data_IF_619783398716
#
_entry.id   IF_619783398716
#
_cell.length_a   1.000
_cell.length_b   1.000
_cell.length_c   1.000
_cell.angle_alpha   90.00
_cell.angle_beta   90.00
_cell.angle_gamma   90.00
#
_symmetry.space_group_name_H-M   'P 1'
#
loop_
_entity.id
_entity.type
_entity.pdbx_description
1 polymer ?
#
# COMPACT_ATOMS: atom_id res chain seq x y z
N UNK A 1 2.42 -70.98 7.25
CA UNK A 1 3.09 -70.02 8.50
C UNK A 1 2.99 -68.50 7.84
N UNK A 2 2.02 -67.47 8.42
CA UNK A 2 1.69 -66.34 8.01
C UNK A 2 2.69 -65.23 9.36
N UNK A 3 3.47 -64.81 8.97
CA UNK A 3 4.44 -63.84 9.47
C UNK A 3 3.45 -62.20 9.58
N UNK A 4 2.73 -62.57 10.48
CA UNK A 4 1.97 -61.18 11.51
C UNK A 4 3.36 -60.38 11.10
N UNK A 5 3.26 -59.21 11.04
CA UNK A 5 4.28 -58.09 10.99
C UNK A 5 4.20 -57.03 12.51
N UNK A 6 4.78 -57.05 12.91
CA UNK A 6 4.73 -56.54 14.25
C UNK A 6 3.57 -55.01 14.36
N UNK A 7 2.85 -54.93 14.86
CA UNK A 7 1.63 -53.90 14.94
C UNK A 7 2.59 -52.55 15.36
N UNK A 8 3.47 -52.97 16.35
CA UNK A 8 4.32 -51.58 17.00
C UNK A 8 5.67 -50.82 15.99
N UNK A 9 5.34 -51.57 14.99
CA UNK A 9 6.27 -50.75 13.88
C UNK A 9 5.37 -49.95 13.12
N UNK A 10 4.48 -50.39 12.47
CA UNK A 10 3.57 -49.92 12.16
C UNK A 10 3.27 -48.25 12.29
N UNK A 11 2.75 -48.48 13.70
CA UNK A 11 2.30 -47.61 14.48
C UNK A 11 3.24 -45.95 14.76
N UNK A 12 4.68 -46.77 14.76
CA UNK A 12 6.38 -45.47 15.07
C UNK A 12 6.35 -45.03 12.94
N UNK A 13 5.87 -45.75 12.74
CA UNK A 13 6.51 -45.53 10.81
C UNK A 13 5.12 -44.43 10.66
N UNK A 14 4.02 -44.31 10.62
CA UNK A 14 3.05 -43.47 10.63
C UNK A 14 3.19 -42.05 11.71
N UNK A 15 3.70 -42.37 12.82
CA UNK A 15 4.09 -41.24 13.91
C UNK A 15 5.01 -40.57 13.11
N UNK A 16 6.39 -41.38 13.23
CA UNK A 16 6.91 -40.65 12.22
C UNK A 16 6.89 -40.01 10.98
N UNK A 17 6.02 -40.03 10.41
CA UNK A 17 5.69 -39.51 9.17
C UNK A 17 4.34 -38.27 9.19
N UNK A 18 4.02 -38.20 10.34
CA UNK A 18 3.05 -37.38 10.98
C UNK A 18 3.84 -36.31 11.35
N UNK A 19 5.23 -36.15 12.20
CA UNK A 19 5.45 -35.75 12.56
C UNK A 19 6.74 -35.00 11.63
N UNK A 20 7.01 -35.58 10.63
CA UNK A 20 8.02 -35.22 9.57
C UNK A 20 7.03 -34.07 8.91
N UNK A 21 6.09 -34.14 8.41
CA UNK A 21 4.93 -33.03 7.75
C UNK A 21 5.09 -32.71 8.54
N UNK A 22 4.52 -32.40 9.99
CA UNK A 22 4.36 -31.32 10.62
C UNK A 22 5.79 -30.42 11.36
N UNK A 23 6.99 -31.00 11.11
CA UNK A 23 7.90 -30.28 11.40
C UNK A 23 8.57 -29.24 9.46
N UNK A 24 8.14 -29.69 8.80
CA UNK A 24 8.25 -29.19 7.57
C UNK A 24 6.99 -28.31 7.21
N UNK A 25 6.14 -28.44 7.42
CA UNK A 25 5.13 -27.11 7.39
C UNK A 25 5.20 -26.36 8.69
N UNK A 26 6.03 -26.43 9.68
CA UNK A 26 6.55 -25.16 11.09
C UNK A 26 7.55 -24.39 10.15
N UNK A 27 8.49 -25.41 9.34
CA UNK A 27 9.35 -24.99 8.92
C UNK A 27 9.41 -23.89 7.42
N UNK A 28 8.15 -24.09 6.93
CA UNK A 28 7.70 -23.44 5.50
C UNK A 28 7.04 -22.19 6.35
N UNK A 29 6.16 -22.55 7.15
CA UNK A 29 5.65 -21.08 8.37
C UNK A 29 6.65 -20.30 8.74
N UNK A 30 7.20 -20.67 9.43
CA UNK A 30 8.83 -20.11 9.55
C UNK A 30 9.52 -19.35 8.53
N UNK A 31 9.03 -20.16 7.18
CA UNK A 31 10.25 -18.90 6.33
C UNK A 31 9.28 -18.17 5.60
N UNK A 32 8.42 -18.25 5.37
CA UNK A 32 7.16 -17.24 4.69
C UNK A 32 6.93 -15.81 5.42
N UNK A 33 7.03 -14.72 4.48
CA UNK A 33 7.04 -13.21 4.92
C UNK A 33 6.17 -13.02 5.60
N UNK A 34 4.69 -13.01 5.92
CA UNK A 34 4.05 -13.31 6.46
C UNK A 34 3.77 -13.89 8.23
N UNK A 35 3.84 -14.83 8.04
CA UNK A 35 4.05 -16.63 9.39
C UNK A 35 5.74 -16.41 10.02
N UNK A 36 6.46 -15.49 9.45
CA UNK A 36 7.74 -16.10 10.07
C UNK A 36 8.53 -15.35 11.47
N UNK A 37 7.10 -13.93 11.47
CA UNK A 37 7.57 -13.45 12.57
C UNK A 37 6.44 -12.98 13.65
N UNK A 38 6.13 -13.15 14.53
CA UNK A 38 4.72 -12.33 15.28
C UNK A 38 5.27 -11.70 16.86
N UNK A 39 5.99 -11.03 16.53
CA UNK A 39 6.36 -10.41 17.74
C UNK A 39 5.88 -8.94 18.21
N UNK A 40 4.98 -8.70 16.97
CA UNK A 40 4.55 -6.98 16.32
C UNK A 40 4.10 -6.38 17.59
N UNK A 41 4.33 -5.26 18.02
CA UNK A 41 3.71 -4.37 19.01
C UNK A 41 2.30 -3.61 18.65
N UNK A 42 1.39 -3.59 19.35
CA UNK A 42 -0.09 -2.50 18.33
C UNK A 42 0.50 -1.10 18.22
N UNK A 43 1.58 -0.47 18.35
CA UNK A 43 1.74 0.61 17.46
C UNK A 43 2.78 0.43 16.10
N UNK A 44 3.30 -0.66 16.13
CA UNK A 44 3.73 -1.53 14.46
C UNK A 44 2.25 -1.45 13.11
N UNK A 45 1.17 -2.02 14.08
CA UNK A 45 0.00 -2.26 13.05
C UNK A 45 -0.57 -0.58 13.11
N UNK A 46 0.10 0.68 13.97
CA UNK A 46 -0.46 1.82 13.63
C UNK A 46 0.16 2.62 12.82
N UNK A 47 1.79 2.12 12.67
CA UNK A 47 2.58 3.07 11.30
C UNK A 47 2.25 2.01 10.21
N UNK A 48 2.16 0.76 10.53
CA UNK A 48 2.22 -0.10 9.21
C UNK A 48 0.99 0.44 8.17
N UNK A 49 -0.63 0.58 9.51
CA UNK A 49 -1.72 1.37 8.93
C UNK A 49 -1.84 2.71 8.18
N UNK A 50 -0.61 3.57 8.93
CA UNK A 50 -0.50 4.90 8.43
C UNK A 50 0.72 4.79 6.98
N UNK A 51 1.28 3.53 6.80
CA UNK A 51 2.44 3.82 5.92
C UNK A 51 1.48 3.16 4.81
N UNK A 52 0.53 1.95 4.92
CA UNK A 52 -0.68 1.54 3.71
C UNK A 52 -1.44 2.74 3.58
N UNK A 53 -2.56 3.47 4.30
CA UNK A 53 -3.31 4.44 4.17
C UNK A 53 -2.63 5.68 3.48
N UNK A 54 -2.05 6.25 3.85
CA UNK A 54 -1.53 7.74 3.78
C UNK A 54 -0.45 7.62 3.06
N UNK A 55 -0.78 7.44 1.59
CA UNK A 55 -0.07 7.38 0.47
C UNK A 55 0.11 8.16 -0.55
N UNK A 56 0.58 7.79 -1.40
CA UNK A 56 0.24 9.35 -3.21
C UNK A 56 -1.36 9.28 -2.79
N UNK A 57 -2.07 8.79 -2.55
CA UNK A 57 -3.17 9.27 -2.96
C UNK A 57 -3.66 10.73 -1.73
N UNK A 58 -3.09 11.03 -0.65
CA UNK A 58 -3.34 11.97 -0.26
C UNK A 58 -2.91 13.36 -1.14
N UNK A 59 -2.29 13.50 -2.09
CA UNK A 59 -1.99 14.36 -2.75
C UNK A 59 -2.64 14.78 -4.17
N UNK A 60 -3.46 13.79 -4.72
CA UNK A 60 -4.40 14.02 -5.11
C UNK A 60 -6.03 14.39 -5.01
N UNK A 61 -6.00 14.17 -3.31
CA UNK A 61 -7.50 14.67 -2.90
C UNK A 61 -7.94 16.13 -3.21
N UNK A 62 -6.79 17.20 -3.00
CA UNK A 62 -7.41 18.47 -3.69
C UNK A 62 -7.99 18.07 -4.94
N UNK A 63 -7.45 17.81 -5.52
CA UNK A 63 -7.75 17.33 -6.91
C UNK A 63 -9.36 16.55 -6.91
N UNK A 64 -9.04 15.53 -6.46
CA UNK A 64 -10.90 14.87 -6.92
C UNK A 64 -12.17 16.19 -6.26
N UNK A 65 -11.80 16.91 -5.12
CA UNK A 65 -12.51 17.66 -4.80
C UNK A 65 -12.96 18.70 -5.84
N UNK A 66 -12.15 18.84 -6.63
CA UNK A 66 -11.83 19.86 -7.81
C UNK A 66 -13.10 19.39 -9.29
N UNK A 67 -12.70 18.25 -8.82
CA UNK A 67 -13.93 17.16 -10.01
C UNK A 67 -15.12 16.97 -9.60
N UNK A 68 -15.27 16.67 -7.92
CA UNK A 68 -16.70 16.60 -7.39
C UNK A 68 -17.17 17.86 -6.88
N UNK A 69 -16.92 18.99 -6.64
CA UNK A 69 -17.30 20.22 -6.28
C UNK A 69 -17.16 20.04 -4.29
N UNK A 70 -17.74 21.14 -4.22
CA UNK A 70 -17.75 21.12 -2.97
C UNK A 70 -19.02 20.22 -1.89
N UNK A 71 -19.88 20.52 -2.39
CA UNK A 71 -20.70 19.39 -1.61
C UNK A 71 -20.63 18.05 -1.86
N UNK A 72 -20.91 17.37 -3.07
CA UNK A 72 -20.39 15.78 -3.62
C UNK A 72 -19.08 15.44 -2.84
N UNK A 73 -18.17 16.73 -2.89
CA UNK A 73 -16.90 16.40 -2.76
C UNK A 73 -16.48 16.25 -1.22
N UNK A 74 -17.25 16.77 -0.03
CA UNK A 74 -17.15 17.08 0.92
C UNK A 74 -17.70 15.47 1.72
N UNK A 75 -19.23 15.46 1.59
CA UNK A 75 -20.03 14.36 1.18
C UNK A 75 -18.66 12.52 1.41
N UNK A 76 -18.42 12.64 0.09
CA UNK A 76 -17.62 11.22 -0.50
C UNK A 76 -16.46 11.27 0.43
N UNK A 77 -15.64 12.77 0.38
CA UNK A 77 -14.51 12.18 1.86
C UNK A 77 -15.04 11.84 3.20
N UNK A 78 -16.19 12.74 3.64
CA UNK A 78 -16.77 12.11 5.17
C UNK A 78 -16.71 10.54 5.28
N UNK A 79 -17.97 9.89 4.16
CA UNK A 79 -18.54 8.83 4.21
C UNK A 79 -17.52 7.90 3.50
N UNK A 80 -16.67 8.13 2.48
CA UNK A 80 -15.36 7.38 2.84
C UNK A 80 -15.02 7.31 3.91
N UNK A 81 -14.34 7.87 4.73
CA UNK A 81 -13.39 8.01 5.93
C UNK A 81 -14.41 6.73 7.36
N UNK A 82 -15.43 7.12 7.05
CA UNK A 82 -16.64 6.65 8.17
C UNK A 82 -16.51 4.94 7.78
N UNK A 83 -17.21 5.11 6.54
CA UNK A 83 -17.18 3.91 6.22
C UNK A 83 -15.81 2.56 5.96
N UNK A 84 -14.56 3.32 5.19
CA UNK A 84 -13.52 2.65 5.49
C UNK A 84 -13.03 2.33 6.65
N UNK A 85 -13.07 2.78 8.02
CA UNK A 85 -13.14 2.79 9.23
C UNK A 85 -13.63 1.59 9.56
N UNK A 86 -15.40 1.58 9.27
CA UNK A 86 -16.05 0.91 9.77
C UNK A 86 -15.65 -0.93 8.97
N UNK A 87 -15.38 -0.51 7.80
CA UNK A 87 -14.72 -1.88 7.28
C UNK A 87 -13.60 -2.68 7.44
N UNK A 88 -13.11 -1.66 7.75
CA UNK A 88 -11.44 -2.30 8.26
C UNK A 88 -11.85 -2.76 10.02
N UNK A 89 -12.61 -2.12 10.99
CA UNK A 89 -13.11 -2.88 12.14
C UNK A 89 -13.52 -4.37 11.67
N UNK A 90 -14.60 -4.27 10.85
CA UNK A 90 -14.98 -5.61 10.39
C UNK A 90 -13.96 -6.92 10.00
N UNK A 91 -13.25 -6.19 9.38
CA UNK A 91 -11.77 -7.36 9.11
C UNK A 91 -11.01 -7.63 10.04
N UNK A 92 -10.95 -6.33 11.10
CA UNK A 92 -9.85 -6.52 12.92
C UNK A 92 -10.68 -7.93 13.52
N UNK A 93 -11.91 -7.93 12.93
CA UNK A 93 -12.62 -8.90 14.05
C UNK A 93 -12.74 -10.48 13.37
N UNK A 94 -13.13 -10.22 12.12
CA UNK A 94 -13.11 -11.12 11.17
C UNK A 94 -11.66 -12.14 11.19
N UNK A 95 -10.60 -11.07 11.52
CA UNK A 95 -9.49 -12.28 11.48
C UNK A 95 -9.25 -13.43 12.29
N UNK A 96 -9.67 -13.46 13.59
CA UNK A 96 -10.01 -14.26 14.50
C UNK A 96 -11.78 -14.59 14.64
N UNK A 97 -12.64 -14.84 13.84
CA UNK A 97 -14.07 -14.89 14.37
C UNK A 97 -14.41 -16.60 13.94
N UNK A 98 -13.38 -17.33 14.00
CA UNK A 98 -13.70 -18.83 14.09
C UNK A 98 -12.55 -19.60 15.01
N UNK A 99 -12.93 -20.35 16.24
CA UNK A 99 -12.46 -20.22 17.70
C UNK A 99 -11.21 -21.75 16.72
N UNK A 100 -9.61 -21.09 17.08
CA UNK A 100 -8.80 -21.76 17.07
C UNK A 100 -8.52 -21.71 14.93
N UNK A 101 -8.60 -20.69 14.85
CA UNK A 101 -8.14 -20.41 13.19
C UNK A 101 -8.09 -18.74 13.09
N UNK A 102 -6.98 -18.46 12.67
CA UNK A 102 -6.88 -17.10 12.30
C UNK A 102 -6.83 -17.07 11.05
N UNK A 103 -7.47 -16.46 9.99
CA UNK A 103 -7.02 -16.18 8.75
C UNK A 103 -5.80 -14.43 8.26
N UNK A 104 -4.46 -14.85 8.51
CA UNK A 104 -3.52 -14.48 8.27
C UNK A 104 -3.36 -14.00 7.32
N UNK A 105 -3.96 -14.21 6.08
CA UNK A 105 -4.04 -13.63 4.69
C UNK A 105 -5.93 -13.12 4.20
N UNK A 106 -5.52 -11.50 3.58
CA UNK A 106 -6.73 -11.49 3.27
C UNK A 106 -7.59 -12.50 2.29
N UNK A 107 -7.15 -13.62 0.97
CA UNK A 107 -7.76 -14.21 -0.07
C UNK A 107 -7.99 -15.76 1.34
N UNK A 108 -7.74 -16.02 2.56
CA UNK A 108 -8.10 -16.97 3.21
C UNK A 108 -9.25 -16.62 3.79
N UNK A 109 -9.48 -15.21 4.13
CA UNK A 109 -11.06 -15.09 4.65
C UNK A 109 -11.99 -14.45 3.41
N UNK A 110 -11.05 -14.15 2.24
CA UNK A 110 -12.32 -14.58 1.11
C UNK A 110 -12.83 -16.50 0.60
N UNK A 111 -12.06 -17.01 0.71
CA UNK A 111 -12.00 -18.28 0.54
C UNK A 111 -13.11 -18.79 1.85
N UNK A 112 -13.24 -18.31 3.18
CA UNK A 112 -14.26 -18.76 3.69
C UNK A 112 -15.47 -18.06 3.62
N UNK A 113 -15.76 -17.11 3.47
CA UNK A 113 -16.67 -16.62 3.31
C UNK A 113 -17.06 -16.45 1.42
N UNK A 114 -16.66 -16.73 0.67
CA UNK A 114 -17.29 -17.46 -0.54
C UNK A 114 -17.09 -18.89 -1.16
N UNK A 115 -16.56 -19.42 -0.14
CA UNK A 115 -15.87 -21.00 -0.29
C UNK A 115 -14.53 -21.29 -0.92
N UNK A 116 -14.21 -22.25 -0.98
CA UNK A 116 -12.65 -22.56 -1.08
C UNK A 116 -12.20 -22.23 -2.83
N UNK A 117 -12.78 -22.09 -3.82
CA UNK A 117 -12.52 -22.18 -5.08
C UNK A 117 -12.88 -20.54 -5.76
N UNK A 118 -14.78 -20.33 -5.72
CA UNK A 118 -14.65 -19.04 -5.77
C UNK A 118 -13.94 -17.62 -5.13
N UNK A 119 -14.18 -17.70 -3.70
CA UNK A 119 -13.21 -17.24 -3.18
C UNK A 119 -11.48 -16.42 -3.55
N UNK A 120 -11.19 -17.70 -3.98
CA UNK A 120 -9.69 -17.43 -4.85
C UNK A 120 -9.80 -16.73 -5.92
N UNK A 121 -10.84 -16.55 -6.78
CA UNK A 121 -11.22 -16.47 -8.10
C UNK A 121 -11.85 -15.03 -7.97
N UNK A 122 -12.22 -14.51 -6.85
CA UNK A 122 -12.83 -13.30 -6.79
C UNK A 122 -11.98 -12.37 -5.94
N UNK A 123 -11.41 -13.07 -4.93
CA UNK A 123 -10.59 -11.69 -4.30
C UNK A 123 -9.00 -11.69 -4.68
N UNK A 124 -7.93 -13.02 -5.27
CA UNK A 124 -7.12 -12.88 -5.29
C UNK A 124 -6.77 -11.83 -6.64
N UNK A 125 -7.62 -11.88 -7.38
CA UNK A 125 -7.36 -10.37 -9.07
C UNK A 125 -7.54 -9.55 -8.52
N UNK A 126 -8.61 -9.11 -7.73
CA UNK A 126 -9.05 -7.65 -7.13
C UNK A 126 -7.48 -7.60 -6.19
N UNK A 127 -7.10 -8.10 -5.23
CA UNK A 127 -6.24 -7.82 -4.13
C UNK A 127 -4.80 -7.73 -5.17
N UNK A 128 -4.44 -8.70 -6.25
CA UNK A 128 -3.05 -8.49 -6.79
C UNK A 128 -3.49 -7.01 -7.78
N UNK A 129 -4.45 -6.53 -8.70
CA UNK A 129 -4.65 -5.18 -8.86
C UNK A 129 -4.39 -4.20 -7.87
N UNK A 130 -5.24 -4.16 -6.83
CA UNK A 130 -4.40 -3.00 -6.49
C UNK A 130 -2.56 -3.04 -4.91
N UNK A 131 -2.84 -4.10 -4.59
CA UNK A 131 -0.66 -4.05 -4.48
C UNK A 131 0.22 -4.12 -5.30
N UNK A 132 0.13 -4.68 -6.82
CA UNK A 132 1.10 -4.41 -8.43
C UNK A 132 0.70 -3.22 -8.55
N UNK A 133 -1.04 -2.86 -8.38
CA UNK A 133 -1.37 -1.55 -9.06
C UNK A 133 -0.74 -0.51 -8.41
N UNK A 134 -1.05 -0.14 -6.75
CA UNK A 134 -0.45 0.59 -5.87
C UNK A 134 1.30 0.68 -6.21
N UNK A 135 2.11 -0.52 -5.92
CA UNK A 135 3.68 -0.71 -6.17
C UNK A 135 4.03 0.10 -7.45
N UNK A 136 2.89 0.03 -8.74
CA UNK A 136 3.64 0.69 -9.87
C UNK A 136 3.50 2.49 -9.94
N UNK A 137 2.17 2.65 -9.58
CA UNK A 137 2.00 3.68 -8.68
C UNK A 137 2.92 4.40 -8.14
N UNK A 138 3.80 3.52 -6.98
CA UNK A 138 4.67 4.55 -5.94
C UNK A 138 5.72 4.29 -7.25
N UNK A 139 6.21 3.56 -7.73
CA UNK A 139 7.26 3.67 -8.97
C UNK A 139 7.46 5.15 -9.71
N UNK A 140 6.24 5.34 -10.45
CA UNK A 140 5.73 6.62 -11.10
C UNK A 140 5.68 8.04 -9.85
N UNK A 141 5.49 7.66 -8.99
CA UNK A 141 4.96 9.36 -7.91
C UNK A 141 6.79 9.29 -7.22
N UNK A 142 7.56 8.41 -6.85
CA UNK A 142 8.72 8.11 -6.34
C UNK A 142 9.64 9.20 -7.44
N UNK A 143 9.39 8.36 -8.84
CA UNK A 143 10.39 9.12 -10.06
C UNK A 143 10.00 10.99 -10.10
N UNK A 144 8.65 10.86 -10.04
CA UNK A 144 8.49 12.36 -10.60
C UNK A 144 8.70 13.43 -9.55
N UNK A 145 8.87 12.38 -7.98
CA UNK A 145 9.21 13.84 -7.40
C UNK A 145 10.86 13.75 -6.97
N UNK A 146 11.44 12.70 -7.32
CA UNK A 146 12.56 13.02 -7.19
C UNK A 146 13.41 13.56 -8.64
N UNK A 147 12.76 13.78 -9.89
CA UNK A 147 12.89 14.36 -10.99
C UNK A 147 12.55 15.96 -10.53
N UNK A 148 11.48 16.28 -9.82
CA UNK A 148 11.22 17.48 -9.34
C UNK A 148 12.22 17.85 -8.29
N UNK A 149 12.90 16.91 -7.32
CA UNK A 149 14.02 17.89 -6.73
C UNK A 149 14.73 18.22 -7.78
N UNK A 150 15.43 17.48 -8.54
CA UNK A 150 16.70 17.45 -9.68
C UNK A 150 16.21 18.76 -10.32
N UNK A 151 15.31 19.21 -10.91
CA UNK A 151 14.88 20.62 -11.47
C UNK A 151 14.68 21.64 -10.70
N UNK A 152 14.35 21.47 -9.16
CA UNK A 152 14.41 22.20 -8.60
C UNK A 152 15.42 23.26 -7.83
N UNK A 153 16.48 22.08 -7.77
CA UNK A 153 17.70 22.34 -6.93
C UNK A 153 18.92 22.89 -8.03
N UNK A 154 18.89 21.82 -9.03
CA UNK A 154 19.89 22.55 -10.35
C UNK A 154 19.41 23.09 -11.62
N UNK A 155 18.76 24.01 -11.79
CA UNK A 155 18.56 24.82 -12.95
C UNK A 155 19.27 24.75 -13.98
N UNK A 156 20.62 24.64 -14.09
CA UNK A 156 21.62 24.66 -14.85
C UNK A 156 21.75 23.58 -15.43
N UNK A 157 21.32 22.16 -14.90
CA UNK A 157 20.90 20.71 -15.16
C UNK A 157 20.63 20.62 -16.55
N UNK A 158 20.82 19.72 -17.39
CA UNK A 158 20.47 19.22 -18.74
C UNK A 158 18.81 18.44 -18.22
N UNK A 159 17.85 18.75 -18.83
CA UNK A 159 16.62 18.15 -18.43
C UNK A 159 17.17 16.53 -18.58
N UNK A 160 16.63 15.81 -17.43
CA UNK A 160 16.33 14.57 -17.32
C UNK A 160 15.11 14.02 -17.72
N UNK A 161 15.29 12.63 -18.25
CA UNK A 161 13.93 12.09 -18.45
C UNK A 161 13.75 11.43 -17.30
N UNK A 162 11.77 11.76 -16.97
CA UNK A 162 11.59 11.03 -15.81
C UNK A 162 11.79 9.60 -15.40
N UNK A 163 11.84 8.86 -16.84
CA UNK A 163 12.03 7.45 -16.57
C UNK A 163 13.23 6.96 -16.59
N UNK A 164 14.16 8.17 -16.25
CA UNK A 164 15.26 7.49 -15.22
C UNK A 164 15.45 8.11 -13.85
N UNK A 165 14.65 9.05 -13.12
CA UNK A 165 14.56 9.04 -11.83
C UNK A 165 13.37 7.67 -11.49
N UNK A 166 12.97 6.97 -11.98
CA UNK A 166 11.92 6.24 -12.51
C UNK A 166 13.26 4.74 -12.28
N UNK A 167 14.09 4.55 -12.65
CA UNK A 167 15.02 3.76 -12.65
C UNK A 167 15.63 3.25 -11.33
N UNK A 168 16.18 5.05 -11.14
CA UNK A 168 16.71 5.11 -9.53
C UNK A 168 15.82 5.02 -8.80
N UNK A 169 14.68 5.49 -8.60
CA UNK A 169 13.67 5.18 -7.47
C UNK A 169 13.95 3.95 -7.29
N UNK A 170 13.67 2.77 -8.17
CA UNK A 170 13.49 1.14 -8.09
C UNK A 170 14.78 0.67 -8.49
N UNK A 171 16.00 1.08 -7.85
CA UNK A 171 17.30 0.11 -7.59
C UNK A 171 16.98 0.20 -6.44
N UNK A 172 16.18 1.51 -5.18
CA UNK A 172 16.42 1.43 -3.77
C UNK A 172 15.41 0.23 -3.45
N UNK A 173 13.87 -0.84 -4.26
CA UNK A 173 13.71 -1.35 -4.16
C UNK A 173 14.46 -2.68 -4.34
N UNK A 174 15.49 -2.91 -4.94
CA UNK A 174 15.71 -3.75 -5.12
C UNK A 174 17.17 -4.98 -4.22
N UNK A 175 17.30 -3.38 -3.25
CA UNK A 175 18.06 -3.98 -2.63
C UNK A 175 16.67 -4.17 -0.70
N UNK A 176 16.06 -2.90 -0.61
CA UNK A 176 14.62 -3.50 0.23
C UNK A 176 13.98 -4.69 0.49
N UNK A 177 13.81 -4.89 -0.81
CA UNK A 177 12.72 -6.07 -1.03
C UNK A 177 13.58 -7.35 -0.62
N UNK A 178 14.41 -7.29 -0.10
CA UNK A 178 15.17 -9.09 0.49
C UNK A 178 15.02 -8.85 2.37
N UNK A 179 14.22 -7.77 2.49
CA UNK A 179 13.43 -7.84 3.85
C UNK A 179 11.96 -8.56 4.14
N UNK A 180 12.82 -9.65 5.07
CA UNK A 180 11.97 -11.28 5.26
C UNK A 180 10.29 -10.82 5.35
N UNK A 181 10.73 -10.41 5.95
CA UNK A 181 8.96 -9.99 6.96
C UNK A 181 8.80 -8.66 7.12
N UNK A 182 7.68 -8.05 7.73
CA UNK A 182 6.84 -7.39 8.35
C UNK A 182 7.50 -6.79 9.24
N UNK A 183 8.33 -7.65 10.53
CA UNK A 183 9.37 -6.86 11.38
C UNK A 183 10.28 -6.17 10.77
N UNK A 184 10.73 -6.95 10.22
CA UNK A 184 11.92 -6.67 9.32
C UNK A 184 12.08 -4.70 8.33
N UNK A 185 11.10 -4.43 7.90
CA UNK A 185 10.79 -3.50 7.25
C UNK A 185 10.05 -2.31 8.35
N UNK A 186 9.60 -2.96 9.75
CA UNK A 186 9.12 -2.01 10.94
C UNK A 186 9.91 -0.50 10.92
N UNK A 187 11.07 -0.32 10.71
CA UNK A 187 12.14 0.89 10.37
C UNK A 187 11.49 1.56 9.37
N UNK A 188 11.70 0.93 8.20
CA UNK A 188 11.52 1.53 6.86
C UNK A 188 9.62 2.46 7.08
N UNK A 189 8.98 1.24 7.53
CA UNK A 189 7.61 2.00 8.04
C UNK A 189 7.34 3.01 8.58
N UNK A 190 8.34 3.20 10.07
CA UNK A 190 8.06 4.11 10.53
C UNK A 190 8.39 5.55 10.17
N UNK A 191 9.50 5.13 9.58
CA UNK A 191 10.19 6.66 8.70
C UNK A 191 9.29 7.08 7.71
N UNK A 192 8.44 6.00 7.03
CA UNK A 192 7.57 6.52 5.71
C UNK A 192 6.17 6.93 6.53
N UNK A 193 5.99 6.62 7.76
CA UNK A 193 4.70 7.39 8.32
C UNK A 193 4.83 8.43 8.74
N UNK A 194 6.09 9.01 9.22
CA UNK A 194 6.42 10.31 9.57
C UNK A 194 6.57 10.58 8.81
N UNK A 195 6.85 10.46 7.40
CA UNK A 195 7.45 11.69 6.40
C UNK A 195 5.90 11.73 5.69
N UNK A 196 5.28 10.76 5.66
CA UNK A 196 3.59 11.29 5.11
C UNK A 196 3.09 12.39 6.30
N UNK A 197 2.51 12.01 7.29
CA UNK A 197 2.30 13.34 8.67
C UNK A 197 3.00 14.50 7.65
N UNK A 198 4.45 14.58 7.49
CA UNK A 198 5.40 15.88 7.05
C UNK A 198 5.47 16.00 5.86
N UNK A 199 5.15 15.77 4.60
CA UNK A 199 4.85 16.28 3.57
C UNK A 199 2.97 16.56 3.19
N UNK A 200 2.25 16.22 4.21
CA UNK A 200 0.45 16.25 4.71
C UNK A 200 0.60 17.48 5.04
N UNK A 201 1.40 17.65 5.93
CA UNK A 201 1.50 19.01 7.12
C UNK A 201 2.08 20.29 5.87
N UNK A 202 2.66 19.91 5.58
CA UNK A 202 3.95 20.79 4.51
C UNK A 202 2.48 21.03 3.58
N UNK A 203 2.12 20.52 2.77
CA UNK A 203 0.89 20.59 1.55
C UNK A 203 0.11 21.54 2.04
N UNK A 204 -0.71 21.55 3.21
CA UNK A 204 -1.59 22.19 4.03
C UNK A 204 -1.42 23.47 3.94
N UNK A 205 -0.07 23.22 4.79
CA UNK A 205 0.06 24.78 5.88
C UNK A 205 0.84 25.53 4.56
N UNK A 206 1.30 25.03 3.37
CA UNK A 206 2.18 25.99 2.16
C UNK A 206 0.83 27.10 1.25
N UNK A 207 -0.12 25.92 1.73
CA UNK A 207 -1.11 25.90 0.96
C UNK A 207 -1.83 27.40 1.47
N UNK A 208 -1.76 27.35 2.33
CA UNK A 208 -2.44 28.57 3.73
C UNK A 208 -1.90 29.42 3.86
N UNK A 209 -0.75 29.30 3.59
CA UNK A 209 0.15 30.61 3.47
C UNK A 209 0.51 31.51 2.24
N UNK A 210 0.35 30.36 1.17
CA UNK A 210 0.58 31.56 -0.53
C UNK A 210 -1.48 31.80 -0.16
N UNK A 211 -2.15 31.51 0.61
CA UNK A 211 -3.97 32.21 0.29
C UNK A 211 -4.24 31.73 -0.98
N UNK A 212 -5.47 32.25 -0.67
CA UNK A 212 -6.57 32.07 -1.91
C UNK A 212 -6.04 32.70 -3.52
N UNK A 213 -6.01 31.95 -4.01
CA UNK A 213 -5.44 32.39 -5.45
C UNK A 213 -6.32 33.37 -6.35
N UNK A 214 -6.16 34.58 -6.82
CA UNK A 214 -6.66 35.45 -7.36
C UNK A 214 -7.69 34.99 -8.22
N UNK A 215 -7.34 34.25 -9.25
CA UNK A 215 -8.25 33.56 -10.16
C UNK A 215 -9.19 32.44 -9.79
N UNK A 216 -9.15 32.51 -8.41
CA UNK A 216 -9.97 30.69 -8.18
C UNK A 216 -11.18 30.69 -8.35
N UNK A 217 -11.44 29.53 -8.83
CA UNK A 217 -13.16 29.15 -9.03
C UNK A 217 -13.41 28.10 -8.67
N UNK A 218 -14.45 27.62 -8.09
CA UNK A 218 -15.10 26.58 -6.99
C UNK A 218 -16.05 25.73 -8.07
N UNK A 219 -16.26 26.00 -9.88
CA UNK A 219 -17.12 25.40 -10.26
C UNK A 219 -16.08 23.89 -10.98
N UNK A 220 -17.09 23.30 -11.04
CA UNK A 220 -16.13 21.77 -11.98
C UNK A 220 -15.23 22.37 -13.32
N UNK A 221 -14.10 21.42 -12.94
CA UNK A 221 -12.96 21.77 -13.71
C UNK A 221 -13.73 21.69 -15.35
N UNK A 222 -14.41 20.33 -15.60
CA UNK A 222 -14.63 19.77 -16.97
C UNK A 222 -15.55 21.04 -17.55
N UNK A 223 -15.88 21.20 -18.88
CA UNK A 223 -16.91 22.29 -19.40
C UNK A 223 -17.70 22.03 -19.60
N UNK A 224 -17.57 20.56 -20.19
CA UNK A 224 -19.29 20.00 -20.57
C UNK A 224 -19.39 18.93 -19.99
N UNK A 225 -20.72 18.36 -20.11
CA UNK A 225 -21.65 17.40 -18.98
C UNK A 225 -21.00 16.34 -19.43
N UNK A 226 -20.66 15.71 -20.32
CA UNK A 226 -19.83 14.53 -20.58
C UNK A 226 -18.64 14.65 -19.50
N UNK A 227 -17.52 14.95 -19.83
CA UNK A 227 -16.64 15.49 -19.02
C UNK A 227 -16.61 15.75 -17.30
N UNK A 228 -17.74 16.08 -17.18
CA UNK A 228 -17.93 16.67 -15.64
C UNK A 228 -18.46 14.78 -15.09
N UNK A 229 -19.13 14.59 -15.57
CA UNK A 229 -19.77 13.03 -15.50
C UNK A 229 -18.80 12.40 -15.76
N UNK A 230 -17.61 11.71 -16.42
CA UNK A 230 -16.20 11.06 -16.39
C UNK A 230 -15.56 11.29 -15.06
N UNK A 231 -15.09 13.14 -14.91
CA UNK A 231 -14.44 13.36 -14.40
C UNK A 231 -14.71 12.86 -12.90
N UNK A 232 -16.14 13.24 -12.52
CA UNK A 232 -16.46 12.70 -11.37
C UNK A 232 -16.71 11.02 -10.87
N UNK A 233 -16.53 10.12 -11.46
CA UNK A 233 -16.40 8.77 -11.74
C UNK A 233 -14.73 8.86 -11.19
N UNK A 234 -14.17 8.96 -11.86
CA UNK A 234 -12.66 9.33 -12.10
C UNK A 234 -12.07 9.73 -10.54
N UNK A 235 -12.92 10.71 -9.87
CA UNK A 235 -12.56 11.52 -8.74
C UNK A 235 -13.13 10.43 -7.68
N UNK A 236 -14.11 9.51 -7.91
CA UNK A 236 -14.61 8.36 -6.76
C UNK A 236 -13.67 7.72 -6.51
N UNK A 237 -12.50 7.06 -7.90
CA UNK A 237 -11.66 6.32 -7.98
C UNK A 237 -10.51 7.13 -7.42
N UNK A 238 -10.05 8.04 -7.42
CA UNK A 238 -8.66 9.16 -6.74
C UNK A 238 -9.03 8.74 -4.98
N UNK A 239 -10.55 9.36 -4.65
CA UNK A 239 -10.69 8.71 -3.08
C UNK A 239 -10.35 7.75 -2.58
N UNK A 240 -11.45 6.67 -3.44
CA UNK A 240 -11.41 5.27 -3.09
C UNK A 240 -9.58 4.23 -2.79
N UNK A 241 -8.68 5.00 -4.21
CA UNK A 241 -7.22 5.23 -3.43
C UNK A 241 -6.59 5.43 -2.41
N UNK A 242 -6.78 6.68 -2.32
CA UNK A 242 -6.23 7.43 -1.04
C UNK A 242 -7.02 6.51 -0.06
N UNK A 243 -8.19 6.17 0.45
CA UNK A 243 -8.35 4.93 1.60
C UNK A 243 -8.08 3.51 1.62
N UNK A 244 -7.40 3.23 0.06
CA UNK A 244 -6.41 1.60 0.35
C UNK A 244 -5.88 1.26 1.21
N UNK A 245 -6.04 -0.13 1.80
CA UNK A 245 -5.22 -0.64 3.08
C UNK A 245 -5.92 -1.57 3.64
N UNK A 246 -7.05 -1.92 3.16
CA UNK A 246 -7.69 -2.75 4.01
C UNK A 246 -7.38 -4.14 3.11
N UNK A 247 -6.98 -4.34 1.82
CA UNK A 247 -6.41 -5.77 0.94
C UNK A 247 -4.46 -5.73 2.01
N UNK A 248 -4.12 -5.59 3.23
CA UNK A 248 -2.83 -5.29 3.79
C UNK A 248 -3.10 -5.66 5.21
N UNK A 249 -4.06 -5.47 5.56
CA UNK A 249 -5.12 -5.32 7.24
C UNK A 249 -4.64 -6.74 7.79
N UNK A 250 -5.31 -7.83 7.18
CA UNK A 250 -5.25 -8.64 8.00
C UNK A 250 -3.46 -9.75 7.94
N UNK A 251 -3.04 -9.05 6.95
CA UNK A 251 -1.22 -9.47 6.76
C UNK A 251 -0.44 -8.80 8.20
N UNK A 252 -0.83 -7.71 8.14
CA UNK A 252 -0.03 -6.80 9.62
C UNK A 252 -0.80 -7.75 10.85
N UNK A 253 -2.16 -7.77 11.19
CA UNK A 253 -2.37 -7.90 12.17
C UNK A 253 -2.34 -9.37 12.22
N UNK A 254 -1.88 -10.44 11.37
CA UNK A 254 -0.85 -11.57 11.79
C UNK A 254 0.18 -11.83 12.13
N UNK A 255 0.88 -10.22 12.15
CA UNK A 255 2.04 -10.57 12.49
C UNK A 255 2.42 -9.64 14.18
N UNK A 256 1.45 -9.97 14.56
CA UNK A 256 0.69 -9.62 16.12
C UNK A 256 0.58 -10.72 16.68
N UNK A 257 1.03 -11.42 18.00
CA UNK A 257 0.91 -12.13 18.70
C UNK A 257 -0.64 -12.58 19.30
N UNK A 258 -0.77 -13.76 19.16
CA UNK A 258 -2.01 -13.72 19.51
C UNK A 258 -2.40 -15.17 20.82
N UNK A 259 -3.35 -15.23 21.61
CA UNK A 259 -3.72 -16.19 22.66
C UNK A 259 -5.06 -16.13 22.90
N UNK A 260 -5.32 -17.18 23.31
CA UNK A 260 -7.08 -16.96 24.03
C UNK A 260 -6.97 -16.16 24.56
N UNK A 261 -6.55 -15.56 25.65
CA UNK A 261 -6.83 -14.33 26.62
C UNK A 261 -6.74 -13.09 25.94
N UNK A 262 -5.42 -12.99 24.91
CA UNK A 262 -5.03 -11.83 24.29
C UNK A 262 -5.31 -11.70 22.94
N UNK A 263 -6.26 -11.83 22.35
CA UNK A 263 -6.80 -12.15 21.10
C UNK A 263 -6.09 -10.81 20.49
N UNK A 264 -5.42 -10.87 19.08
CA UNK A 264 -4.57 -10.07 17.67
C UNK A 264 -5.86 -9.01 17.62
N UNK A 265 -6.85 -8.90 17.55
CA UNK A 265 -7.64 -8.00 17.46
C UNK A 265 -7.90 -6.59 18.36
N UNK A 266 -7.36 -6.56 19.57
CA UNK A 266 -7.62 -5.97 20.44
C UNK A 266 -6.56 -4.51 20.15
N UNK A 267 -5.31 -5.23 20.31
CA UNK A 267 -3.85 -4.56 19.89
C UNK A 267 -4.17 -4.46 18.42
N UNK A 268 -4.73 -4.65 17.55
CA UNK A 268 -4.57 -4.36 16.25
C UNK A 268 -5.28 -3.11 15.91
N UNK A 269 -6.73 -3.26 16.63
CA UNK A 269 -8.04 -2.49 16.63
C UNK A 269 -7.62 -0.84 17.20
N UNK A 270 -6.55 -0.94 18.61
CA UNK A 270 -5.94 0.34 19.19
C UNK A 270 -5.29 0.68 17.75
N UNK A 271 -3.90 0.12 17.17
CA UNK A 271 -3.24 0.84 16.38
C UNK A 271 -4.32 1.04 15.04
N UNK A 272 -5.18 0.68 14.19
CA UNK A 272 -6.36 1.14 13.45
C UNK A 272 -6.25 2.64 13.97
N UNK A 273 -6.97 2.57 15.09
CA UNK A 273 -7.90 3.59 15.28
C UNK A 273 -7.07 5.25 15.69
N UNK A 274 -5.55 4.97 16.07
CA UNK A 274 -4.22 5.61 16.14
C UNK A 274 -4.37 6.27 14.38
N UNK A 275 -4.07 5.49 13.50
CA UNK A 275 -3.73 5.38 11.92
C UNK A 275 -5.11 6.22 11.13
N UNK A 276 -6.31 5.91 12.06
CA UNK A 276 -7.37 6.57 11.34
C UNK A 276 -7.51 8.25 11.26
N UNK A 277 -6.98 8.35 13.22
CA UNK A 277 -6.70 9.87 13.21
C UNK A 277 -6.05 10.56 12.61
N UNK A 278 -4.44 9.48 12.50
CA UNK A 278 -3.64 10.28 11.41
C UNK A 278 -3.66 10.44 9.92
N UNK A 279 -5.02 9.82 9.99
CA UNK A 279 -5.79 9.90 7.99
C UNK A 279 -6.22 11.15 7.96
N UNK A 280 -7.04 11.24 9.01
CA UNK A 280 -7.77 12.49 9.32
C UNK A 280 -7.36 13.82 9.32
N UNK A 281 -6.32 13.64 9.85
CA UNK A 281 -5.54 14.87 10.10
C UNK A 281 -4.60 15.28 8.82
N UNK A 282 -4.32 14.04 8.04
CA UNK A 282 -3.74 14.48 6.96
C UNK A 282 -4.46 14.35 5.71
N UNK A 283 -5.56 13.66 5.52
CA UNK A 283 -6.59 14.09 4.59
C UNK A 283 -7.30 15.07 4.62
N UNK A 284 -8.14 15.56 5.49
CA UNK A 284 -9.13 16.35 5.49
C UNK A 284 -8.56 18.08 5.23
N UNK A 285 -7.34 18.31 5.92
CA UNK A 285 -6.71 19.58 5.50
C UNK A 285 -6.04 19.85 4.15
N UNK A 286 -5.52 18.59 3.73
CA UNK A 286 -5.28 18.81 2.43
C UNK A 286 -6.11 18.78 1.38
N UNK A 287 -7.53 17.95 1.80
CA UNK A 287 -8.46 17.83 0.55
C UNK A 287 -9.32 19.01 0.72
N UNK A 288 -9.64 20.06 1.97
CA UNK A 288 -10.26 20.85 2.16
C UNK A 288 -9.72 22.28 1.94
N UNK A 289 -8.29 22.51 2.27
CA UNK A 289 -7.68 23.69 1.89
C UNK A 289 -6.85 23.98 1.09
N UNK A 290 -6.24 22.63 0.50
CA UNK A 290 -5.93 22.52 -0.90
C UNK A 290 -7.11 23.04 -2.18
N UNK A 291 -8.21 22.69 -2.30
CA UNK A 291 -9.27 22.88 -2.58
C UNK A 291 -10.18 24.19 -2.74
N UNK A 292 -10.09 24.77 -1.12
CA UNK A 292 -10.03 26.49 -1.12
C UNK A 292 -9.22 26.91 -1.58
N UNK A 293 -7.86 26.59 -1.61
CA UNK A 293 -6.85 27.87 -1.82
C UNK A 293 -6.48 27.68 -3.48
N UNK A 294 -6.70 26.60 -4.30
CA UNK A 294 -6.73 26.40 -5.81
C UNK A 294 -7.66 26.14 -6.10
N UNK A 295 -8.93 25.88 -6.00
CA UNK A 295 -10.28 25.82 -6.75
C UNK A 295 -9.94 25.05 -7.94
N UNK A 296 -11.02 24.58 -8.69
CA UNK A 296 -10.74 23.65 -10.48
C UNK A 296 -9.13 24.20 -11.00
N UNK A 297 -8.58 25.17 -10.14
CA UNK A 297 -7.24 25.05 -10.98
C UNK A 297 -5.78 24.18 -10.34
N UNK A 298 -6.31 23.83 -9.44
CA UNK A 298 -5.31 22.41 -8.66
C UNK A 298 -4.61 21.31 -9.28
N UNK A 299 -3.86 21.33 -9.62
CA UNK A 299 -2.85 19.96 -10.16
C UNK A 299 -3.36 18.50 -9.63
N UNK A 300 -3.16 17.68 -10.58
CA UNK A 300 -3.03 16.05 -9.98
C UNK A 300 -2.59 16.35 -9.01
N UNK A 301 -1.17 16.49 -8.57
CA UNK A 301 -0.69 16.83 -7.08
C UNK A 301 -0.61 18.18 -6.56
N UNK A 302 -1.00 18.33 -5.37
CA UNK A 302 -0.89 19.53 -4.30
C UNK A 302 0.31 20.00 -4.63
N UNK A 303 1.74 19.44 -4.34
CA UNK A 303 2.68 19.83 -4.08
C UNK A 303 3.54 20.35 -5.96
N UNK A 304 2.57 20.27 -6.34
CA UNK A 304 3.09 20.73 -7.86
C UNK A 304 2.68 21.75 -7.98
N UNK A 305 1.02 22.35 -7.47
CA UNK A 305 0.84 23.35 -7.36
C UNK A 305 1.39 24.44 -6.58
N UNK A 306 2.31 24.04 -5.36
CA UNK A 306 3.25 24.74 -4.56
C UNK A 306 4.15 25.66 -5.65
N UNK A 307 4.97 26.53 -5.68
CA UNK A 307 5.43 27.46 -6.73
C UNK A 307 6.67 27.90 -5.63
N UNK A 308 6.41 28.39 -4.47
CA UNK A 308 7.64 29.23 -3.83
C UNK A 308 7.38 28.67 -2.41
N UNK A 309 8.68 28.47 -1.62
CA UNK A 309 9.45 28.52 -1.57
C UNK A 309 10.45 27.31 -1.82
N UNK A 310 11.24 27.11 -2.88
CA UNK A 310 12.01 26.56 -3.80
C UNK A 310 12.08 25.20 -2.50
N UNK A 311 13.38 25.53 -1.65
CA UNK A 311 13.57 24.23 -0.53
C UNK A 311 12.04 23.59 0.43
N UNK A 312 11.31 24.26 0.42
CA UNK A 312 10.13 23.92 0.74
C UNK A 312 9.55 22.46 0.39
N UNK A 313 9.78 23.07 -1.20
CA UNK A 313 8.84 22.10 -1.91
C UNK A 313 10.09 20.81 -2.15
N UNK A 314 11.24 21.06 -2.66
CA UNK A 314 12.25 20.42 -2.41
C UNK A 314 12.22 19.24 -1.46
N UNK A 315 12.15 19.58 -0.36
CA UNK A 315 11.93 18.73 1.17
C UNK A 315 10.95 18.08 0.95
N UNK A 316 9.53 18.54 0.68
CA UNK A 316 8.24 17.60 0.53
C UNK A 316 8.08 16.96 -0.42
N UNK A 317 8.77 17.18 -1.58
CA UNK A 317 8.93 16.01 -2.33
C UNK A 317 9.95 14.81 -1.83
N UNK A 318 10.72 15.30 -1.26
CA UNK A 318 12.08 13.99 -0.79
C UNK A 318 11.28 13.29 0.04
N UNK A 319 10.49 13.87 1.25
CA UNK A 319 9.18 12.99 1.96
C UNK A 319 8.78 11.97 0.98
N UNK A 320 7.80 12.71 0.39
CA UNK A 320 7.21 11.43 -0.47
C UNK A 320 8.20 10.45 -1.08
N UNK A 321 9.50 10.79 -1.84
CA UNK A 321 10.16 9.73 -1.67
C UNK A 321 10.62 9.10 -0.93
N UNK A 322 11.11 9.44 0.39
CA UNK A 322 11.00 8.56 1.45
C UNK A 322 10.04 7.82 1.89
N UNK A 323 8.83 8.30 2.00
CA UNK A 323 7.05 7.84 2.40
C UNK A 323 6.98 6.60 1.55
N UNK A 324 6.82 6.75 -0.11
CA UNK A 324 6.22 6.02 -0.90
C UNK A 324 7.64 4.46 -0.87
N UNK A 325 8.53 4.69 -0.89
CA UNK A 325 9.55 3.53 -0.58
C UNK A 325 9.54 2.74 0.49
N UNK A 326 8.84 2.81 2.04
CA UNK A 326 8.39 2.29 2.66
C UNK A 326 7.25 1.78 2.50
N UNK A 327 5.93 2.02 1.61
CA UNK A 327 4.80 1.94 1.39
C UNK A 327 4.97 1.18 0.24
N UNK A 328 5.52 1.12 -0.42
CA UNK A 328 6.13 0.16 -1.44
C UNK A 328 6.14 -1.45 -0.44
N UNK A 329 7.39 -0.70 0.39
CA UNK A 329 7.24 -2.58 0.86
C UNK A 329 5.92 -2.96 1.48
N UNK A 330 5.24 -2.36 2.33
CA UNK A 330 4.21 -2.61 3.23
C UNK A 330 3.44 -3.37 1.82
N UNK A 331 3.15 -2.96 0.93
CA UNK A 331 2.14 -3.62 -0.69
C UNK A 331 2.64 -4.78 -1.20
N UNK A 332 4.02 -4.96 -1.67
CA UNK A 332 4.83 -6.03 -2.05
C UNK A 332 4.69 -7.50 -1.06
N UNK A 333 4.90 -7.24 0.49
CA UNK A 333 4.86 -8.08 1.19
C UNK A 333 3.90 -9.32 0.98
N UNK A 334 2.39 -9.34 1.19
CA UNK A 334 1.86 -9.80 0.56
C UNK A 334 1.89 -10.63 -0.89
N UNK A 335 2.05 -9.77 -1.89
CA UNK A 335 2.70 -10.65 -3.46
C UNK A 335 3.62 -11.45 -2.99
N UNK A 336 4.93 -11.16 -2.40
CA UNK A 336 5.74 -11.88 -2.09
C UNK A 336 5.22 -13.12 -1.24
N UNK A 337 4.13 -12.97 -0.59
CA UNK A 337 3.88 -14.19 0.60
C UNK A 337 3.01 -15.19 -0.32
N UNK A 338 2.41 -14.45 -1.13
CA UNK A 338 1.38 -15.01 -1.97
C UNK A 338 2.20 -16.18 -3.25
N UNK A 339 3.05 -15.17 -3.82
CA UNK A 339 4.39 -15.94 -4.54
C UNK A 339 5.24 -17.40 -4.40
N UNK A 340 5.87 -17.10 -3.27
CA UNK A 340 6.34 -17.47 -2.15
C UNK A 340 5.34 -19.22 -1.74
N UNK A 341 4.48 -18.70 -0.98
CA UNK A 341 3.37 -19.51 -0.73
C UNK A 341 3.64 -20.57 -2.11
N UNK A 342 2.70 -20.31 -3.44
CA UNK A 342 2.58 -20.66 -4.21
C UNK A 342 3.49 -21.88 -4.47
N UNK A 343 4.92 -21.40 -4.99
CA UNK A 343 6.17 -22.36 -4.86
C UNK A 343 6.68 -22.90 -4.33
N UNK A 344 6.53 -22.81 -2.90
CA UNK A 344 6.80 -23.64 -2.07
C UNK A 344 6.31 -24.99 -1.31
N UNK A 345 4.53 -24.42 -1.35
CA UNK A 345 3.65 -25.39 -1.02
C UNK A 345 3.07 -25.99 -2.22
N UNK A 346 2.81 -25.54 -3.22
CA UNK A 346 2.33 -25.80 -4.59
C UNK A 346 3.24 -26.59 -5.22
N UNK A 347 3.72 -26.09 -5.69
CA UNK A 347 5.14 -26.31 -6.76
C UNK A 347 6.36 -26.86 -6.08
N UNK A 348 6.34 -27.61 -4.76
CA UNK A 348 7.41 -27.72 -4.05
C UNK A 348 8.83 -27.24 -4.22
N UNK A 349 8.87 -26.60 -4.72
CA UNK A 349 10.28 -25.58 -4.16
C UNK A 349 10.73 -25.92 -2.73
N UNK A 350 12.43 -25.63 -2.77
CA UNK A 350 12.49 -25.90 -1.88
C UNK A 350 13.02 -24.24 -1.34
N UNK A 351 12.07 -24.38 -0.17
CA UNK A 351 12.81 -23.07 0.76
C UNK A 351 13.96 -21.95 1.11
N UNK A 352 14.34 -21.54 0.37
CA UNK A 352 15.39 -20.91 0.67
C UNK A 352 16.31 -19.20 0.23
N UNK A 353 17.34 -18.90 -0.17
CA UNK A 353 17.21 -17.77 0.12
C UNK A 353 17.33 -17.61 -1.60
N UNK A 354 18.35 -18.19 -2.46
CA UNK A 354 18.19 -18.06 -4.01
C UNK A 354 17.07 -18.02 -4.42
N UNK A 355 15.77 -18.75 -4.00
CA UNK A 355 14.47 -18.36 -4.30
C UNK A 355 13.53 -16.88 -4.05
N UNK A 356 13.88 -17.05 -2.68
CA UNK A 356 13.61 -15.13 -2.25
C UNK A 356 14.42 -14.49 -3.27
N UNK A 357 15.39 -14.34 -3.52
CA UNK A 357 16.33 -12.94 -4.15
C UNK A 357 16.04 -13.84 -5.67
N UNK A 358 15.49 -14.57 -6.32
CA UNK A 358 15.08 -14.75 -7.59
C UNK A 358 13.62 -13.95 -7.76
N UNK A 359 12.87 -14.64 -6.91
CA UNK A 359 11.23 -14.09 -7.22
C UNK A 359 11.46 -12.30 -7.18
N UNK A 360 11.57 -11.91 -5.90
CA UNK A 360 11.85 -10.82 -5.03
C UNK A 360 12.52 -9.83 -6.34
N UNK A 361 13.57 -9.77 -6.92
CA UNK A 361 13.94 -9.17 -7.88
C UNK A 361 13.51 -9.33 -9.61
N UNK A 362 12.80 -10.44 -9.81
CA UNK A 362 11.97 -10.70 -11.06
C UNK A 362 10.38 -9.44 -10.66
N UNK A 363 10.50 -9.78 -9.29
CA UNK A 363 8.93 -9.25 -8.74
C UNK A 363 9.45 -7.10 -9.48
N UNK A 364 10.39 -6.57 -8.66
CA UNK A 364 10.83 -5.72 -9.07
C UNK A 364 11.08 -4.94 -9.67
N UNK A 365 12.09 -5.55 -11.28
CA UNK A 365 11.91 -5.24 -12.22
C UNK A 365 11.04 -5.62 -13.38
N UNK A 366 9.83 -6.27 -12.46
CA UNK A 366 8.70 -6.44 -13.99
C UNK A 366 7.96 -5.28 -13.76
N UNK A 367 7.77 -4.54 -12.43
CA UNK A 367 6.74 -3.71 -12.06
C UNK A 367 7.64 -2.41 -12.39
N UNK A 368 9.30 -2.03 -12.55
CA UNK A 368 9.60 -1.23 -12.86
C UNK A 368 9.55 -1.15 -14.60
N UNK A 369 9.54 -2.58 -15.31
CA UNK A 369 9.63 -1.98 -16.95
C UNK A 369 7.83 -1.79 -17.32
N UNK A 370 7.03 -2.27 -16.54
CA UNK A 370 5.88 -1.44 -16.36
C UNK A 370 5.50 -0.03 -16.04
N UNK A 371 5.86 0.88 -14.97
CA UNK A 371 6.22 2.00 -15.02
C UNK A 371 7.47 2.75 -15.62
N UNK A 372 7.66 2.37 -16.23
CA UNK A 372 8.57 2.58 -17.54
C UNK A 372 7.90 2.85 -19.04
N UNK A 373 7.12 1.84 -19.24
CA UNK A 373 6.43 1.86 -20.47
C UNK A 373 4.86 2.62 -20.41
N UNK A 374 4.45 2.58 -19.25
CA UNK A 374 3.47 3.95 -18.91
C UNK A 374 3.90 4.89 -19.27
N UNK A 375 4.99 5.00 -18.71
CA UNK A 375 5.38 6.68 -18.51
C UNK A 375 6.08 7.05 -20.37
N UNK A 376 6.92 6.22 -21.44
CA UNK A 376 7.11 6.44 -22.52
C UNK A 376 5.99 6.17 -23.65
N UNK A 377 4.69 5.86 -23.08
CA UNK A 377 3.52 5.18 -23.05
C UNK A 377 2.47 7.02 -23.57
N UNK A 378 2.75 7.65 -22.06
CA UNK A 378 1.75 8.85 -21.81
C UNK A 378 2.54 9.84 -22.85
N UNK A 379 3.70 9.96 -22.96
CA UNK A 379 5.01 10.99 -23.61
C UNK A 379 4.53 10.59 -25.07
N UNK A 380 4.20 9.31 -25.74
CA UNK A 380 3.94 9.35 -27.27
C UNK A 380 2.49 9.56 -27.67
N UNK A 381 1.45 9.79 -26.28
CA UNK A 381 0.15 10.35 -26.57
C UNK A 381 -0.30 11.28 -26.87
N UNK A 382 0.31 12.38 -26.21
CA UNK A 382 0.99 13.74 -25.82
C UNK A 382 1.48 14.63 -27.24
N UNK A 383 2.24 13.55 -28.01
CA UNK A 383 3.33 13.99 -28.89
C UNK A 383 2.00 13.84 -30.18
N UNK A 384 1.08 12.89 -29.80
CA UNK A 384 0.53 12.58 -31.24
C UNK A 384 -0.77 13.98 -31.16
N UNK A 385 -1.24 14.19 -30.09
CA UNK A 385 -2.01 15.28 -29.95
C UNK A 385 -1.36 17.07 -29.97
#
# INVERSE_FOLDING_TARGET
>A
MGTQAPEGHEQDYVHKEIDEKLARQKAIDEWLPITSSRNAKWWYSAFHNVTAMVGAGVLSLPYAMAELGWGPGVAVLVLSWIITLYTLWQMVEMHEMVPGKRFDRYHELGQYAFGEKLGLYIVVPQQLIVEVGVCIVYMVTGGKSLMKVHDLVCKTCKPIKQTYFIMIFASVHFVLSHLPNFNSISGVSLAAAVMSLSYSTIAWTASVHKGVQPDVEYGYKAKTTSGTVFNFLSALGDVAFAYAGHNVVLEIQATIPSTPETPSKKPMWRGVIVAYIVVALCYFPVALIGYWMYGNSVKDNILISLEKPVWLIAMANMFVVVHVIGSYQIYAMPVFDMVETLLVKRLHFTPSWGLRFFVRNLYVASLRNVAFHIQTKKVQLILVD
#
